data_IF_409018451769
#
_entry.id   IF_409018451769
#
_cell.length_a   1.000
_cell.length_b   1.000
_cell.length_c   1.000
_cell.angle_alpha   90.00
_cell.angle_beta   90.00
_cell.angle_gamma   90.00
#
_symmetry.space_group_name_H-M   'P 1'
#
loop_
_entity.id
_entity.type
_entity.pdbx_description
1 polymer ?
#
# COMPACT_ATOMS: atom_id res chain seq x y z
N UNK A 1 -1.30 -14.98 10.52
CA UNK A 1 -1.01 -15.34 8.72
C UNK A 1 -1.27 -13.67 7.94
N UNK A 2 -0.52 -14.13 6.89
CA UNK A 2 -0.88 -13.06 5.60
C UNK A 2 -1.60 -13.52 4.96
N UNK A 3 -2.69 -13.20 4.44
CA UNK A 3 -3.03 -13.66 3.10
C UNK A 3 -3.62 -12.62 1.93
N UNK A 4 -3.18 -13.38 0.90
CA UNK A 4 -3.89 -12.57 -0.50
C UNK A 4 -4.71 -12.23 -0.23
N UNK A 5 -5.85 -11.34 -1.09
CA UNK A 5 -7.13 -11.23 -1.25
C UNK A 5 -8.07 -11.90 -2.02
N UNK A 6 -7.16 -12.84 -2.73
CA UNK A 6 -7.81 -14.59 -3.29
C UNK A 6 -8.06 -15.43 -2.05
N UNK A 7 -6.64 -15.82 -1.64
CA UNK A 7 -6.63 -16.79 -0.28
C UNK A 7 -7.51 -16.18 0.96
N UNK A 8 -7.82 -14.96 0.84
CA UNK A 8 -8.75 -14.73 1.98
C UNK A 8 -10.01 -14.86 1.59
N UNK A 9 -10.69 -14.60 0.78
CA UNK A 9 -12.24 -14.48 0.16
C UNK A 9 -12.28 -16.42 -0.18
N UNK A 10 -11.01 -16.94 -0.76
CA UNK A 10 -11.49 -18.56 -0.74
C UNK A 10 -11.23 -18.99 0.73
N UNK A 11 -10.83 -18.77 1.31
CA UNK A 11 -11.43 -19.27 3.08
C UNK A 11 -12.71 -18.66 3.23
N UNK A 12 -13.22 -17.56 3.15
CA UNK A 12 -14.61 -17.29 3.45
C UNK A 12 -15.46 -18.28 2.84
N UNK A 13 -15.56 -18.12 1.41
CA UNK A 13 -16.23 -19.24 0.42
C UNK A 13 -16.12 -20.86 0.75
N UNK A 14 -15.08 -21.11 1.21
CA UNK A 14 -15.02 -22.38 1.81
C UNK A 14 -15.50 -22.92 3.17
N UNK A 15 -15.83 -21.88 3.71
CA UNK A 15 -16.38 -21.68 5.16
C UNK A 15 -17.73 -22.32 4.72
N UNK A 16 -18.55 -21.66 3.32
CA UNK A 16 -19.99 -21.39 3.54
C UNK A 16 -20.20 -22.30 2.98
N UNK A 17 -19.35 -22.73 2.20
CA UNK A 17 -19.71 -24.11 1.82
C UNK A 17 -19.76 -25.37 2.37
N UNK A 18 -18.78 -25.95 3.37
CA UNK A 18 -18.89 -26.67 4.46
C UNK A 18 -19.56 -26.19 5.38
N UNK A 19 -20.20 -25.14 5.79
CA UNK A 19 -21.63 -24.82 6.97
C UNK A 19 -22.85 -24.87 6.04
N UNK A 20 -23.14 -25.00 4.64
CA UNK A 20 -24.19 -25.39 4.05
C UNK A 20 -24.71 -24.23 4.06
N UNK A 21 -23.99 -23.39 3.97
CA UNK A 21 -24.96 -21.70 4.54
C UNK A 21 -25.68 -21.51 3.15
N UNK A 22 -25.89 -22.24 2.52
CA UNK A 22 -26.73 -21.86 0.76
C UNK A 22 -27.98 -23.03 0.85
N UNK A 23 -28.18 -23.60 1.52
CA UNK A 23 -29.02 -24.47 1.23
C UNK A 23 -30.56 -23.59 2.05
N UNK A 24 -30.67 -23.16 2.79
CA UNK A 24 -31.87 -22.60 3.38
C UNK A 24 -31.89 -21.13 2.99
N UNK A 25 -31.15 -20.47 1.81
CA UNK A 25 -31.12 -19.34 0.94
C UNK A 25 -32.50 -18.96 0.10
N UNK A 26 -32.84 -18.03 0.39
CA UNK A 26 -34.16 -17.48 -0.78
C UNK A 26 -34.17 -17.49 -1.86
N UNK A 27 -32.61 -17.47 -2.83
CA UNK A 27 -32.47 -17.31 -3.86
C UNK A 27 -30.53 -18.05 -4.12
N UNK A 28 -30.55 -18.71 -5.46
CA UNK A 28 -29.20 -19.41 -5.65
C UNK A 28 -27.97 -18.25 -5.42
N UNK A 29 -28.57 -16.71 -5.17
CA UNK A 29 -27.40 -15.54 -5.28
C UNK A 29 -27.03 -15.50 -3.33
N UNK A 30 -27.83 -15.86 -2.96
CA UNK A 30 -27.89 -15.48 -1.78
C UNK A 30 -27.45 -16.89 -0.72
N UNK A 31 -26.98 -16.16 0.44
CA UNK A 31 -26.69 -17.19 1.52
C UNK A 31 -26.97 -16.74 3.20
N UNK A 32 -27.67 -17.41 3.63
CA UNK A 32 -27.93 -17.69 5.06
C UNK A 32 -26.99 -17.58 6.07
N UNK A 33 -26.69 -16.16 7.01
CA UNK A 33 -25.45 -15.98 7.95
C UNK A 33 -26.32 -16.82 9.14
N UNK A 34 -24.71 -17.67 9.10
CA UNK A 34 -24.64 -18.33 10.84
C UNK A 34 -24.67 -17.06 12.02
N UNK A 35 -24.68 -17.65 13.20
CA UNK A 35 -23.72 -16.40 14.18
C UNK A 35 -22.32 -16.19 13.74
N UNK A 36 -21.66 -17.01 13.56
CA UNK A 36 -20.15 -17.15 13.56
C UNK A 36 -20.13 -16.08 12.37
N UNK A 37 -20.28 -16.47 10.96
CA UNK A 37 -20.10 -15.63 10.10
C UNK A 37 -20.85 -13.98 10.15
N UNK A 38 -22.03 -14.21 10.66
CA UNK A 38 -22.67 -12.78 11.08
C UNK A 38 -21.56 -11.99 11.81
N UNK A 39 -21.14 -12.48 12.70
CA UNK A 39 -20.73 -11.65 14.34
C UNK A 39 -19.50 -11.43 13.74
N UNK A 40 -18.32 -12.63 12.49
CA UNK A 40 -17.16 -12.08 11.91
C UNK A 40 -17.23 -10.97 11.15
N UNK A 41 -18.72 -10.60 10.17
CA UNK A 41 -18.51 -10.01 9.02
C UNK A 41 -19.34 -8.37 9.96
N UNK A 42 -20.19 -8.25 10.59
CA UNK A 42 -20.94 -7.28 11.40
C UNK A 42 -20.33 -6.76 12.53
N UNK A 43 -19.66 -7.46 13.78
CA UNK A 43 -19.58 -7.23 15.18
C UNK A 43 -19.20 -5.77 14.80
N UNK A 44 -19.90 -4.91 16.06
CA UNK A 44 -19.34 -3.46 15.63
C UNK A 44 -19.47 -2.56 14.64
N UNK A 45 -20.03 -2.98 13.44
CA UNK A 45 -20.26 -2.28 12.09
C UNK A 45 -21.74 -2.18 12.37
N UNK A 46 -22.91 -3.09 12.88
CA UNK A 46 -24.19 -2.45 12.99
C UNK A 46 -24.31 -1.48 14.14
N UNK A 47 -25.20 -0.24 14.03
CA UNK A 47 -25.76 0.38 14.97
C UNK A 47 -26.51 0.17 15.81
N UNK A 48 -26.27 0.33 16.84
CA UNK A 48 -27.18 0.30 18.27
C UNK A 48 -28.82 0.29 17.71
N UNK A 49 -29.38 -0.85 17.89
CA UNK A 49 -30.76 -1.13 17.37
C UNK A 49 -30.87 -1.08 16.06
N UNK A 50 -30.08 -1.84 15.37
CA UNK A 50 -30.40 -2.41 13.91
C UNK A 50 -29.85 -3.84 13.62
N UNK A 51 -31.08 -4.62 13.68
CA UNK A 51 -31.18 -6.04 13.27
C UNK A 51 -30.06 -6.27 11.78
N UNK A 52 -28.99 -7.27 13.06
CA UNK A 52 -27.95 -8.57 12.25
C UNK A 52 -28.56 -8.54 10.68
N UNK A 53 -28.04 -8.86 9.70
CA UNK A 53 -28.65 -9.37 8.64
C UNK A 53 -28.42 -10.80 9.04
N UNK A 54 -29.66 -11.36 8.08
CA UNK A 54 -29.34 -12.76 8.44
C UNK A 54 -29.83 -13.65 7.00
N UNK A 55 -29.68 -12.82 6.15
CA UNK A 55 -29.54 -12.79 4.64
C UNK A 55 -28.46 -12.00 3.87
N UNK A 56 -26.87 -12.96 3.41
CA UNK A 56 -26.55 -11.84 2.14
C UNK A 56 -25.96 -12.27 1.02
N UNK A 57 -26.44 -11.07 0.35
CA UNK A 57 -25.69 -11.87 -1.35
C UNK A 57 -24.41 -12.10 -1.77
N UNK A 58 -24.03 -13.56 -2.38
CA UNK A 58 -22.70 -14.09 -2.80
C UNK A 58 -21.34 -13.15 -3.00
N UNK A 59 -22.56 -11.94 -4.01
CA UNK A 59 -21.50 -10.78 -4.60
C UNK A 59 -21.05 -9.76 -3.42
N UNK A 60 -21.64 -10.09 -2.33
CA UNK A 60 -20.88 -8.94 -1.57
C UNK A 60 -20.20 -9.28 0.00
N UNK A 61 -19.96 -10.84 -0.28
CA UNK A 61 -19.04 -11.49 0.83
C UNK A 61 -17.84 -11.25 0.62
N UNK A 62 -17.31 -11.18 -0.60
CA UNK A 62 -15.98 -10.59 -0.66
C UNK A 62 -15.60 -8.84 -0.27
N UNK A 63 -16.52 -8.60 -0.65
CA UNK A 63 -16.01 -6.85 0.27
C UNK A 63 -16.39 -6.79 1.65
N UNK A 64 -17.46 -7.43 2.00
CA UNK A 64 -17.96 -7.58 3.63
C UNK A 64 -16.56 -8.06 4.30
N UNK A 65 -16.02 -9.56 4.05
CA UNK A 65 -14.98 -10.40 4.44
C UNK A 65 -13.45 -9.24 4.36
N UNK A 66 -13.27 -9.10 3.42
CA UNK A 66 -11.79 -7.76 3.10
C UNK A 66 -12.09 -6.47 3.84
N UNK A 67 -13.05 -5.76 4.24
CA UNK A 67 -13.32 -4.82 5.26
C UNK A 67 -12.75 -5.35 6.53
N UNK A 68 -12.87 -6.54 6.87
CA UNK A 68 -12.81 -6.91 8.18
C UNK A 68 -10.96 -7.90 8.23
N UNK A 69 -10.22 -7.85 7.25
CA UNK A 69 -9.01 -8.17 7.38
C UNK A 69 -8.36 -6.87 8.02
N UNK A 70 -7.16 -6.64 8.34
CA UNK A 70 -6.28 -6.03 8.43
C UNK A 70 -5.34 -5.77 7.36
N UNK A 71 -5.30 -4.67 6.59
CA UNK A 71 -4.69 -4.12 5.25
C UNK A 71 -3.12 -4.28 5.45
N UNK A 72 -2.23 -4.85 4.74
CA UNK A 72 -0.94 -5.14 5.11
C UNK A 72 -0.13 -5.02 3.72
N UNK A 73 0.88 -4.40 3.63
CA UNK A 73 1.59 -4.43 1.88
C UNK A 73 3.13 -5.14 2.64
N UNK A 74 3.30 -5.95 1.49
CA UNK A 74 4.32 -6.95 1.73
C UNK A 74 5.01 -6.30 0.49
N UNK A 75 6.22 -5.44 0.33
CA UNK A 75 7.74 -5.56 -0.25
C UNK A 75 8.33 -6.38 -0.22
N UNK A 76 9.77 -6.95 -1.47
CA UNK A 76 10.02 -7.59 -1.93
C UNK A 76 11.07 -7.28 -2.68
N UNK A 77 12.72 -6.89 -2.40
CA UNK A 77 13.46 -6.65 -3.48
C UNK A 77 14.66 -7.65 -3.50
N UNK A 78 14.47 -8.34 -4.58
CA UNK A 78 15.76 -9.44 -4.54
C UNK A 78 15.42 -10.62 -3.73
N UNK A 79 16.21 -10.60 -2.16
CA UNK A 79 16.16 -11.79 -0.91
C UNK A 79 14.98 -10.82 0.07
N UNK A 80 15.50 -9.93 0.23
CA UNK A 80 14.88 -8.97 0.90
C UNK A 80 13.49 -8.86 0.91
N UNK A 81 12.99 -8.75 2.45
CA UNK A 81 10.95 -9.37 2.08
C UNK A 81 10.40 -8.43 3.89
N UNK A 82 10.07 -7.26 3.33
CA UNK A 82 9.55 -6.05 4.74
C UNK A 82 7.94 -6.63 4.29
N UNK A 83 7.29 -6.30 5.79
CA UNK A 83 5.73 -6.74 5.89
C UNK A 83 5.28 -5.46 6.52
N UNK A 84 5.05 -4.47 6.42
CA UNK A 84 4.11 -3.61 6.50
C UNK A 84 2.64 -3.14 7.01
N UNK A 85 2.33 -3.03 8.49
CA UNK A 85 0.54 -2.79 8.51
C UNK A 85 0.67 -1.41 7.52
N UNK A 86 -0.75 -1.50 6.35
CA UNK A 86 -1.40 -0.53 6.44
C UNK A 86 -1.67 -0.40 4.74
N UNK A 87 -1.09 0.67 3.75
CA UNK A 87 -1.36 0.36 2.43
C UNK A 87 -0.15 0.74 2.14
N UNK A 88 -0.06 0.23 1.02
CA UNK A 88 1.72 0.42 -0.03
C UNK A 88 2.27 2.00 0.07
N UNK A 89 3.02 2.31 1.07
CA UNK A 89 3.74 3.51 0.70
C UNK A 89 3.95 4.24 -0.64
N UNK A 90 4.43 5.76 -0.86
CA UNK A 90 5.22 6.50 -2.08
C UNK A 90 6.11 6.93 -1.74
N UNK A 91 6.70 7.01 -2.92
CA UNK A 91 8.26 7.54 -2.89
C UNK A 91 7.52 8.74 -3.49
N UNK A 92 8.13 10.03 -2.92
CA UNK A 92 7.99 11.46 -2.97
C UNK A 92 9.53 12.02 -3.49
N UNK A 93 9.22 12.86 -5.11
CA UNK A 93 9.78 13.16 -5.51
C UNK A 93 9.61 14.54 -6.02
N UNK A 94 10.39 15.56 -5.25
CA UNK A 94 9.88 17.21 -5.39
C UNK A 94 11.24 17.93 -5.98
N UNK A 95 10.67 18.76 -6.89
CA UNK A 95 11.43 20.06 -7.32
C UNK A 95 10.93 21.23 -6.40
N UNK A 96 12.21 21.54 -5.63
CA UNK A 96 12.40 23.26 -4.74
C UNK A 96 13.27 23.97 -4.66
N UNK A 97 12.77 24.45 -4.84
CA UNK A 97 13.69 26.22 -4.54
C UNK A 97 14.33 26.97 -2.94
N UNK A 98 15.30 26.17 -3.07
CA UNK A 98 16.47 26.72 -1.50
C UNK A 98 17.43 27.97 -1.47
N UNK A 99 16.84 29.08 -1.70
CA UNK A 99 17.73 30.06 -0.83
C UNK A 99 17.96 30.32 -2.66
N UNK A 100 17.00 30.72 -3.95
CA UNK A 100 17.23 30.88 -5.13
C UNK A 100 17.74 29.58 -6.04
N UNK A 101 18.28 28.48 -5.02
CA UNK A 101 18.43 27.69 -5.95
C UNK A 101 17.86 26.25 -6.38
N UNK A 102 17.19 25.50 -7.19
CA UNK A 102 16.34 24.30 -7.40
C UNK A 102 16.74 23.64 -7.28
N UNK A 103 16.67 22.49 -6.28
CA UNK A 103 17.03 20.99 -5.74
C UNK A 103 15.61 20.25 -6.00
N UNK A 104 16.16 19.21 -6.40
CA UNK A 104 15.06 17.52 -6.37
C UNK A 104 15.07 17.14 -4.70
N UNK A 105 14.49 16.94 -4.27
CA UNK A 105 14.66 15.83 -3.30
C UNK A 105 13.27 14.70 -3.71
N UNK A 106 14.18 13.44 -2.99
CA UNK A 106 14.07 12.09 -2.78
C UNK A 106 13.82 11.79 -1.67
N UNK A 107 12.29 11.33 -1.23
CA UNK A 107 12.35 11.14 0.31
C UNK A 107 10.80 9.29 0.15
N UNK A 108 11.13 8.92 1.12
CA UNK A 108 9.99 7.26 1.26
C UNK A 108 10.37 6.34 0.34
N UNK A 109 11.88 6.24 0.02
CA UNK A 109 12.30 5.09 -0.79
C UNK A 109 12.99 3.79 -0.33
N UNK A 110 13.14 4.17 1.11
CA UNK A 110 13.13 2.75 1.72
C UNK A 110 12.28 2.06 2.58
N UNK A 111 11.17 2.73 1.93
CA UNK A 111 9.92 1.88 2.07
C UNK A 111 9.88 0.76 0.95
N UNK A 112 11.05 1.12 0.34
CA UNK A 112 10.92 0.10 -1.27
C UNK A 112 12.46 -0.69 -0.99
N UNK A 113 13.01 -0.78 0.28
CA UNK A 113 14.14 -1.30 0.44
C UNK A 113 15.08 -1.08 -0.30
N UNK A 114 15.31 0.60 -1.11
CA UNK A 114 16.39 1.11 -1.32
C UNK A 114 17.11 1.95 -0.37
N UNK A 115 18.58 1.72 0.05
CA UNK A 115 19.87 1.79 0.46
C UNK A 115 19.38 3.59 0.38
N UNK A 116 19.85 4.48 0.93
CA UNK A 116 20.06 6.00 1.24
C UNK A 116 21.48 6.37 0.28
N UNK A 117 22.72 5.86 0.87
CA UNK A 117 23.56 6.17 0.51
C UNK A 117 23.64 5.53 -0.70
N UNK A 118 23.89 4.41 -1.27
CA UNK A 118 23.57 3.98 -2.92
C UNK A 118 22.43 4.77 -3.75
N UNK A 119 21.39 5.11 -3.32
CA UNK A 119 20.75 5.77 -4.31
C UNK A 119 21.65 7.63 -4.25
N UNK A 120 21.77 7.81 -3.31
CA UNK A 120 22.56 9.02 -3.74
C UNK A 120 23.57 9.60 -4.39
N UNK A 121 24.57 8.37 -4.10
CA UNK A 121 25.58 7.75 -4.88
C UNK A 121 25.34 7.52 -6.75
N UNK A 122 24.54 6.88 -6.55
CA UNK A 122 24.11 6.60 -8.20
C UNK A 122 23.52 7.94 -9.25
N UNK A 123 22.58 8.65 -8.27
CA UNK A 123 21.91 10.21 -8.26
C UNK A 123 23.26 10.99 -8.92
N UNK A 124 24.39 10.85 -7.67
CA UNK A 124 25.30 11.84 -8.41
C UNK A 124 26.20 11.45 -9.87
N UNK A 125 26.16 10.31 -9.95
CA UNK A 125 26.82 9.44 -11.47
C UNK A 125 25.62 9.61 -12.41
N UNK A 126 24.60 9.60 -12.08
CA UNK A 126 23.57 9.53 -13.31
C UNK A 126 23.54 10.92 -13.34
N UNK A 127 23.02 11.98 -12.83
CA UNK A 127 22.84 13.14 -12.93
C UNK A 127 23.86 14.22 -13.21
N UNK A 128 24.91 13.74 -12.61
CA UNK A 128 26.66 14.61 -12.85
C UNK A 128 26.63 15.93 -11.68
N UNK A 129 25.76 15.78 -10.63
CA UNK A 129 24.69 16.49 -9.61
C UNK A 129 25.75 16.84 -8.39
N UNK A 130 25.65 17.25 -7.60
CA UNK A 130 25.79 16.81 -6.06
C UNK A 130 24.94 16.99 -5.22
N UNK A 131 24.73 15.90 -4.37
CA UNK A 131 23.48 14.82 -4.05
C UNK A 131 24.26 14.73 -2.39
N UNK A 132 23.25 15.27 -1.61
CA UNK A 132 23.60 15.29 -0.04
C UNK A 132 22.21 14.25 0.27
N UNK A 133 22.49 13.45 1.58
CA UNK A 133 21.60 12.99 2.53
C UNK A 133 21.38 13.69 3.74
N UNK A 134 20.19 13.97 3.97
CA UNK A 134 19.42 13.99 5.64
C UNK A 134 18.40 13.27 5.82
N UNK A 135 18.52 13.87 7.60
CA UNK A 135 17.20 13.05 8.06
C UNK A 135 15.88 14.03 8.12
N UNK A 136 14.91 13.39 7.78
CA UNK A 136 13.29 13.97 7.85
C UNK A 136 13.26 14.61 9.22
N UNK A 137 12.56 15.39 9.27
CA UNK A 137 12.04 16.19 10.64
C UNK A 137 10.78 15.07 11.08
N UNK A 138 11.02 14.80 12.18
CA UNK A 138 10.21 13.90 12.68
C UNK A 138 10.75 12.09 13.14
N UNK A 139 10.05 12.30 14.45
CA UNK A 139 10.77 10.77 14.69
C UNK A 139 10.32 9.74 14.08
N UNK A 140 11.37 8.76 13.52
CA UNK A 140 11.01 7.58 12.73
C UNK A 140 11.03 7.93 11.06
N UNK A 141 10.60 9.22 10.25
CA UNK A 141 10.43 9.77 9.23
C UNK A 141 11.62 8.70 7.74
N UNK A 142 12.53 8.69 8.11
CA UNK A 142 13.40 8.37 7.60
C UNK A 142 14.70 9.79 7.00
N UNK A 143 14.96 9.44 5.68
CA UNK A 143 16.02 9.95 5.12
C UNK A 143 15.00 10.91 3.85
N UNK A 144 16.57 11.70 3.31
CA UNK A 144 15.81 12.52 2.02
C UNK A 144 17.13 12.44 1.76
N UNK A 145 17.19 12.01 0.24
CA UNK A 145 18.10 12.40 -0.96
C UNK A 145 18.40 13.43 -1.73
N UNK A 146 18.94 14.73 -1.81
CA UNK A 146 18.85 16.05 -2.69
C UNK A 146 20.07 16.04 -3.36
N UNK A 147 19.62 16.46 -4.02
CA UNK A 147 19.80 16.50 -5.63
C UNK A 147 20.17 17.80 -5.94
N UNK A 148 20.95 18.36 -6.17
CA UNK A 148 21.26 19.98 -6.71
C UNK A 148 20.43 20.01 -8.56
N UNK A 149 19.97 20.88 -8.54
CA UNK A 149 19.11 21.25 -9.85
C UNK A 149 17.39 20.79 -9.80
N UNK A 150 17.20 21.05 -11.01
CA UNK A 150 15.87 20.78 -11.51
C UNK A 150 15.43 19.15 -12.57
N UNK A 151 15.60 18.41 -11.74
CA UNK A 151 15.89 16.53 -12.33
C UNK A 151 14.98 15.98 -12.87
N UNK A 152 13.87 16.40 -13.64
CA UNK A 152 12.67 15.80 -14.12
C UNK A 152 13.02 14.62 -14.27
N UNK A 153 14.18 14.11 -14.75
CA UNK A 153 14.30 12.62 -15.14
C UNK A 153 14.38 11.56 -13.58
N UNK A 154 14.01 11.93 -12.22
CA UNK A 154 14.54 11.57 -11.12
C UNK A 154 13.26 10.09 -10.88
N UNK A 155 12.12 10.43 -11.44
CA UNK A 155 10.90 9.73 -11.26
C UNK A 155 11.45 8.43 -12.21
N UNK A 156 11.63 8.62 -13.72
CA UNK A 156 11.70 7.90 -14.62
C UNK A 156 13.21 7.07 -13.60
N UNK A 157 14.47 7.67 -13.36
CA UNK A 157 15.42 6.89 -12.89
C UNK A 157 15.01 5.77 -11.81
N UNK A 158 14.09 6.66 -10.59
CA UNK A 158 13.91 5.79 -9.60
C UNK A 158 12.93 4.50 -10.46
N UNK A 159 12.20 4.25 -11.39
CA UNK A 159 11.33 3.41 -11.67
C UNK A 159 12.63 2.15 -12.72
N UNK A 160 13.27 3.28 -13.05
CA UNK A 160 14.14 2.07 -13.91
C UNK A 160 15.07 1.31 -13.66
N UNK A 161 16.35 2.10 -12.34
CA UNK A 161 17.21 1.37 -12.32
C UNK A 161 16.96 0.49 -10.73
N UNK A 162 15.64 0.92 -9.87
CA UNK A 162 14.80 0.60 -8.56
C UNK A 162 14.07 -0.91 -8.81
N UNK A 163 13.27 -0.11 -10.04
CA UNK A 163 12.42 -1.13 -10.25
C UNK A 163 10.93 -1.14 -9.81
N UNK A 164 11.08 0.66 -9.40
CA UNK A 164 9.83 0.94 -8.16
C UNK A 164 8.68 0.88 -9.53
N UNK A 165 7.57 0.39 -8.97
CA UNK A 165 6.38 0.73 -10.13
C UNK A 165 5.78 2.53 -10.30
N UNK A 166 5.78 2.82 -10.71
CA UNK A 166 5.58 4.19 -11.45
C UNK A 166 4.10 4.91 -10.38
N UNK A 167 3.07 3.80 -10.32
CA UNK A 167 1.87 4.46 -9.84
C UNK A 167 2.40 4.96 -8.07
N UNK A 168 3.51 4.28 -7.47
CA UNK A 168 3.83 4.64 -6.22
C UNK A 168 4.82 6.08 -5.87
N UNK A 169 4.89 6.90 -7.23
CA UNK A 169 5.80 7.29 -7.33
C UNK A 169 5.35 8.70 -7.75
N UNK A 170 5.24 9.50 -6.99
CA UNK A 170 4.62 11.10 -6.98
C UNK A 170 5.83 12.26 -6.98
N UNK A 171 5.42 12.33 -8.09
CA UNK A 171 6.32 13.76 -8.59
C UNK A 171 5.65 14.55 -8.60
N UNK A 172 6.24 15.87 -7.72
CA UNK A 172 5.56 17.45 -7.62
C UNK A 172 6.72 18.23 -7.97
N UNK A 173 6.03 19.38 -8.65
CA UNK A 173 6.78 20.75 -8.86
C UNK A 173 7.83 20.92 -9.86
N UNK A 174 7.56 19.56 -10.93
CA UNK A 174 7.92 19.90 -12.28
C UNK A 174 7.27 20.31 -13.10
N UNK A 175 6.21 20.90 -12.96
CA UNK A 175 5.42 22.14 -13.87
C UNK A 175 5.99 22.78 -14.96
N UNK A 176 5.76 23.05 -15.87
CA UNK A 176 6.52 24.21 -17.16
C UNK A 176 6.46 25.43 -16.41
#
# INVERSE_FOLDING_TARGET
>A
ALFTEKEAVEVAFAYIKHANLEANAPDNQSIVLDATLCDALFKGLVKKGEIYPSVLPKASVREAFLRRCQTNCRITRGADVVVKKGQTPSVAVSAVCIRGHKVTRITGFEAFLVDTEQLAGECRKTFACSTTTNELPGKHQGMEVVIQGHIRGAAKFLSTAYGIPPRYIIAKGFEK
#
